data_IF_574019749578
#
_entry.id   IF_574019749578
#
_cell.length_a   1.000
_cell.length_b   1.000
_cell.length_c   1.000
_cell.angle_alpha   90.00
_cell.angle_beta   90.00
_cell.angle_gamma   90.00
#
_symmetry.space_group_name_H-M   'P 1'
#
loop_
_entity.id
_entity.type
_entity.pdbx_description
1 polymer ?
#
# COMPACT_ATOMS: atom_id res chain seq x y z
N UNK A 1 -41.95 -31.30 1.27
CA UNK A 1 -41.99 -29.94 2.27
C UNK A 1 -40.64 -30.67 3.35
N UNK A 2 -40.28 -29.67 3.90
CA UNK A 2 -39.55 -28.24 3.97
C UNK A 2 -38.62 -27.68 2.95
N UNK A 3 -38.65 -26.66 2.55
CA UNK A 3 -38.38 -25.05 2.52
C UNK A 3 -37.21 -25.15 3.60
N UNK A 4 -36.09 -25.02 3.29
CA UNK A 4 -34.72 -23.45 3.67
C UNK A 4 -34.62 -22.75 2.56
N UNK A 5 -35.04 -21.68 3.32
CA UNK A 5 -34.90 -20.08 2.87
C UNK A 5 -34.32 -20.04 4.16
N UNK A 6 -33.02 -19.24 4.24
CA UNK A 6 -32.02 -18.35 4.65
C UNK A 6 -31.18 -17.57 3.58
N UNK A 7 -31.62 -17.06 3.01
CA UNK A 7 -31.11 -15.92 2.59
C UNK A 7 -30.65 -14.76 4.07
N UNK A 8 -29.22 -15.40 4.07
CA UNK A 8 -28.62 -14.50 4.92
C UNK A 8 -27.63 -13.22 3.85
N UNK A 9 -28.67 -12.46 4.61
CA UNK A 9 -28.08 -10.71 4.05
C UNK A 9 -26.91 -10.61 4.80
N UNK A 10 -25.91 -10.61 3.66
CA UNK A 10 -24.15 -10.20 4.07
C UNK A 10 -24.22 -8.32 3.49
N UNK A 11 -24.63 -8.27 5.02
CA UNK A 11 -24.85 -7.23 5.56
C UNK A 11 -23.33 -6.07 4.99
N UNK A 12 -22.97 -5.31 4.39
CA UNK A 12 -21.87 -4.88 3.46
C UNK A 12 -21.78 -3.88 4.26
N UNK A 13 -20.98 -3.88 5.41
CA UNK A 13 -20.50 -2.86 6.32
C UNK A 13 -19.70 -2.20 5.56
N UNK A 14 -20.28 -0.98 5.06
CA UNK A 14 -19.51 -0.09 4.28
C UNK A 14 -18.38 0.57 5.21
N UNK A 15 -17.49 0.39 4.83
CA UNK A 15 -16.44 1.38 5.80
C UNK A 15 -16.44 2.62 5.36
N UNK A 16 -16.72 3.72 5.73
CA UNK A 16 -16.67 5.19 5.54
C UNK A 16 -14.86 5.83 5.30
N UNK A 17 -14.51 5.72 4.89
CA UNK A 17 -12.85 6.55 4.58
C UNK A 17 -13.48 7.84 4.37
N UNK A 18 -13.45 8.66 5.85
CA UNK A 18 -13.76 9.98 5.78
C UNK A 18 -12.53 10.61 5.28
N UNK A 19 -12.03 10.94 4.39
CA UNK A 19 -10.98 12.05 3.91
C UNK A 19 -12.09 13.02 3.40
N UNK A 20 -11.53 14.05 4.49
CA UNK A 20 -12.54 15.80 4.60
C UNK A 20 -11.13 15.71 3.52
N UNK A 21 -11.54 16.71 2.50
CA UNK A 21 -10.38 17.24 1.30
C UNK A 21 -10.40 18.92 1.58
N UNK A 22 -10.34 19.38 2.25
CA UNK A 22 -10.08 20.87 2.57
C UNK A 22 -9.16 21.03 3.57
N UNK A 23 -7.86 21.57 2.65
CA UNK A 23 -7.05 22.62 3.31
C UNK A 23 -5.26 21.96 3.61
N UNK A 24 -4.71 21.77 2.42
CA UNK A 24 -3.19 21.16 2.42
C UNK A 24 -2.68 22.34 3.61
N UNK A 25 -2.19 22.28 4.08
CA UNK A 25 -0.96 22.93 5.14
C UNK A 25 -0.73 22.01 5.92
N UNK A 26 0.66 21.54 5.64
CA UNK A 26 2.00 21.37 6.19
C UNK A 26 1.71 19.88 7.38
N UNK A 27 1.12 18.61 7.69
CA UNK A 27 1.18 17.73 7.86
C UNK A 27 0.08 16.54 7.60
N UNK A 28 0.54 16.05 6.55
CA UNK A 28 -0.62 15.42 6.24
C UNK A 28 -0.55 14.27 7.39
N UNK A 29 -1.57 13.66 7.82
CA UNK A 29 -1.56 12.61 8.48
C UNK A 29 -2.92 11.50 8.13
N UNK A 30 -2.32 10.35 7.80
CA UNK A 30 -3.26 8.98 7.28
C UNK A 30 -3.43 7.96 8.19
N UNK A 31 -4.41 8.20 8.88
CA UNK A 31 -5.39 7.30 9.69
C UNK A 31 -5.45 6.11 9.07
N UNK A 32 -5.10 4.89 9.41
CA UNK A 32 -6.08 3.26 8.79
C UNK A 32 -6.35 3.15 10.32
N UNK A 33 -7.93 3.09 10.62
CA UNK A 33 -8.14 1.89 11.26
C UNK A 33 -8.72 1.03 11.17
N UNK A 34 -8.23 -0.45 11.69
CA UNK A 34 -8.53 -1.88 11.27
C UNK A 34 -10.08 -2.00 12.06
N UNK A 35 -11.09 -1.54 11.80
CA UNK A 35 -12.34 -2.20 12.72
C UNK A 35 -12.79 -3.31 12.46
N UNK A 36 -12.85 -4.39 13.44
CA UNK A 36 -13.35 -5.72 13.46
C UNK A 36 -13.93 -5.20 15.07
N UNK A 37 -15.19 -5.65 14.81
CA UNK A 37 -16.29 -5.44 15.98
C UNK A 37 -16.99 -4.26 16.40
N UNK A 38 -17.96 -4.45 17.48
CA UNK A 38 -18.21 -3.95 19.03
C UNK A 38 -17.19 -2.74 19.02
N UNK A 39 -17.54 -1.54 19.04
CA UNK A 39 -16.17 -0.29 19.39
C UNK A 39 -16.14 -0.20 21.24
N UNK A 40 -16.72 -1.33 22.01
CA UNK A 40 -16.96 -0.54 23.66
C UNK A 40 -15.72 -1.24 24.02
N UNK A 41 -15.11 -2.41 23.94
CA UNK A 41 -14.26 -3.28 24.52
C UNK A 41 -12.98 -3.75 23.99
N UNK A 42 -12.11 -3.12 23.35
CA UNK A 42 -10.81 -3.63 23.06
C UNK A 42 -9.79 -2.48 23.33
N UNK A 43 -8.52 -2.92 23.95
CA UNK A 43 -6.90 -2.57 24.16
C UNK A 43 -6.81 -2.49 22.66
N UNK A 44 -6.71 -1.50 22.41
CA UNK A 44 -5.73 -0.98 20.98
C UNK A 44 -4.53 -0.46 20.80
N UNK A 45 -3.81 -1.45 20.28
CA UNK A 45 -2.35 -0.97 19.77
C UNK A 45 -2.32 0.06 18.84
N UNK A 46 -1.45 1.01 18.93
CA UNK A 46 -1.05 2.56 17.77
C UNK A 46 0.23 2.46 17.45
N UNK A 47 -0.08 1.73 16.11
CA UNK A 47 1.40 1.16 15.17
C UNK A 47 1.64 2.88 13.96
N UNK A 48 2.62 3.19 15.37
CA UNK A 48 3.07 4.19 14.32
C UNK A 48 3.90 4.54 13.09
N UNK A 49 3.64 4.95 12.00
CA UNK A 49 5.27 4.83 11.14
C UNK A 49 4.70 6.58 10.69
N UNK A 50 6.28 6.63 10.64
CA UNK A 50 6.67 8.42 10.32
C UNK A 50 7.54 8.09 9.10
N UNK A 51 6.63 8.60 7.93
CA UNK A 51 7.25 8.63 6.38
C UNK A 51 7.51 10.09 6.02
N UNK A 52 8.77 10.27 6.84
CA UNK A 52 9.52 11.52 6.73
C UNK A 52 10.08 12.34 5.01
N UNK A 53 10.54 11.09 4.65
CA UNK A 53 11.31 11.22 3.20
C UNK A 53 10.41 10.79 2.11
N UNK A 54 9.51 11.37 1.16
CA UNK A 54 9.30 10.75 0.22
C UNK A 54 9.92 11.76 -1.14
N UNK A 55 10.74 11.11 -1.41
CA UNK A 55 11.81 11.66 -2.29
C UNK A 55 12.29 10.68 -4.15
N UNK A 56 12.24 10.83 -5.16
CA UNK A 56 13.05 10.48 -5.64
C UNK A 56 14.71 10.08 -6.16
N UNK A 57 14.84 8.89 -5.77
CA UNK A 57 16.27 8.22 -5.28
C UNK A 57 17.06 7.31 -6.50
N UNK A 58 17.69 7.46 -6.64
CA UNK A 58 18.94 6.84 -8.20
C UNK A 58 18.84 5.31 -7.61
N UNK A 59 18.19 4.57 -8.28
CA UNK A 59 18.62 3.04 -8.08
C UNK A 59 18.70 2.24 -9.75
N UNK A 60 19.16 0.96 -9.36
CA UNK A 60 20.07 0.29 -10.79
C UNK A 60 19.88 -1.16 -10.15
N UNK A 61 18.02 -2.09 -9.89
CA UNK A 61 18.05 -3.54 -9.83
C UNK A 61 18.76 -4.20 -10.82
N UNK A 62 18.83 -3.30 -11.69
CA UNK A 62 19.41 -4.27 -13.05
C UNK A 62 20.44 -4.12 -13.53
N UNK A 63 21.25 -3.32 -12.66
CA UNK A 63 22.58 -2.19 -13.47
C UNK A 63 22.72 -1.68 -13.94
N UNK A 64 21.25 -1.01 -14.75
CA UNK A 64 20.67 0.33 -15.23
C UNK A 64 20.02 1.00 -14.09
N UNK A 65 20.95 2.00 -14.31
CA UNK A 65 20.35 3.72 -13.12
C UNK A 65 18.91 4.14 -13.54
N UNK A 66 18.08 4.34 -12.69
CA UNK A 66 17.03 5.12 -12.75
C UNK A 66 16.68 5.70 -11.41
N UNK A 67 15.31 6.04 -11.98
CA UNK A 67 14.47 7.65 -10.66
C UNK A 67 13.50 6.32 -10.38
N UNK A 68 13.66 6.06 -8.51
CA UNK A 68 12.40 5.68 -7.94
C UNK A 68 11.38 6.21 -6.91
N UNK A 69 10.35 6.52 -7.02
CA UNK A 69 9.90 7.13 -5.79
C UNK A 69 9.88 6.79 -4.19
N UNK A 70 10.92 6.81 -3.22
CA UNK A 70 11.04 5.70 -2.13
C UNK A 70 10.80 6.68 -0.97
N UNK A 71 10.11 6.02 -0.11
CA UNK A 71 9.94 6.50 1.06
C UNK A 71 11.33 5.84 2.16
N UNK A 72 11.17 7.07 2.88
CA UNK A 72 12.00 7.07 4.04
C UNK A 72 13.78 7.01 3.12
N UNK A 73 13.68 7.19 1.95
CA UNK A 73 15.13 7.19 1.47
C UNK A 73 15.65 5.45 0.81
N UNK A 74 13.91 4.69 1.34
CA UNK A 74 14.49 2.90 0.63
C UNK A 74 13.34 3.15 -0.45
N UNK A 75 13.61 1.76 -1.31
CA UNK A 75 12.96 1.00 -1.99
C UNK A 75 12.98 -0.32 -2.00
N UNK A 76 11.89 -1.01 -2.11
CA UNK A 76 10.64 -0.92 -1.54
C UNK A 76 10.04 0.06 -0.75
N UNK A 77 9.45 0.59 -0.05
CA UNK A 77 9.04 1.12 0.90
C UNK A 77 8.67 0.47 2.06
N UNK A 78 8.55 1.21 3.73
CA UNK A 78 9.06 -0.02 4.14
C UNK A 78 7.81 -0.71 4.69
N UNK A 79 7.81 -2.38 5.03
CA UNK A 79 7.16 -3.13 5.72
C UNK A 79 6.22 -2.66 6.27
N UNK A 80 4.88 -2.77 6.74
CA UNK A 80 4.37 -2.08 7.69
C UNK A 80 4.01 -3.38 8.96
N UNK A 81 3.83 -3.61 9.76
CA UNK A 81 3.46 -5.06 10.76
C UNK A 81 2.77 -4.80 11.92
N UNK A 82 1.42 -5.27 11.83
CA UNK A 82 0.62 -4.93 12.76
C UNK A 82 -0.29 -6.42 13.44
N UNK A 83 -0.79 -6.47 13.71
CA UNK A 83 -2.12 -7.50 14.18
C UNK A 83 -3.17 -7.23 13.90
N UNK A 84 -4.53 -7.78 13.69
CA UNK A 84 -5.65 -7.55 13.58
C UNK A 84 -6.44 -6.98 14.68
N UNK A 85 -6.79 -6.10 14.82
CA UNK A 85 -7.37 -4.91 15.54
C UNK A 85 -6.93 -3.48 15.87
N UNK A 86 -5.45 -3.60 15.10
CA UNK A 86 -4.48 -2.57 15.63
C UNK A 86 -4.82 -1.40 14.52
N UNK A 87 -4.94 0.20 15.20
CA UNK A 87 -5.04 1.39 14.55
C UNK A 87 -3.33 1.78 14.02
N UNK A 88 -3.13 1.84 12.96
CA UNK A 88 -1.66 1.97 11.76
C UNK A 88 -2.32 3.57 11.73
N UNK A 89 -1.46 4.36 12.21
CA UNK A 89 -1.54 6.17 11.99
C UNK A 89 -0.13 5.99 11.08
N UNK A 90 0.02 6.79 9.80
CA UNK A 90 1.15 7.15 8.79
C UNK A 90 0.79 8.53 8.82
N UNK A 91 2.06 9.04 9.70
CA UNK A 91 2.59 10.49 8.73
C UNK A 91 3.46 10.29 7.70
N UNK A 92 2.58 11.16 6.73
CA UNK A 92 2.85 10.86 5.05
C UNK A 92 3.38 12.29 4.70
N UNK A 93 4.50 13.26 5.08
CA UNK A 93 4.77 14.32 4.22
C UNK A 93 5.35 14.38 3.08
N UNK A 94 4.44 14.83 2.22
CA UNK A 94 4.77 15.04 0.75
C UNK A 94 5.72 15.84 0.64
N UNK A 95 7.35 15.71 0.15
CA UNK A 95 8.22 16.50 -0.20
C UNK A 95 8.90 16.28 -1.57
N UNK A 96 7.71 15.69 -2.63
CA UNK A 96 8.30 16.27 -3.85
C UNK A 96 7.67 17.66 -4.37
N UNK A 97 8.34 18.14 -5.49
CA UNK A 97 8.16 19.65 -5.66
C UNK A 97 6.99 19.89 -6.27
N UNK A 98 6.83 19.01 -7.27
CA UNK A 98 5.20 19.61 -7.90
C UNK A 98 3.94 18.53 -7.96
N UNK A 99 4.13 17.46 -7.22
CA UNK A 99 2.89 16.71 -7.36
C UNK A 99 2.56 15.99 -6.18
N UNK A 100 1.10 15.79 -6.21
CA UNK A 100 0.65 15.59 -5.33
C UNK A 100 0.74 13.93 -5.07
N UNK A 101 0.83 13.54 -4.29
CA UNK A 101 0.85 12.06 -3.34
C UNK A 101 -0.05 10.97 -2.69
N UNK A 102 -0.94 10.00 -3.17
CA UNK A 102 -2.10 9.39 -2.77
C UNK A 102 -1.72 7.96 -2.35
N UNK A 103 -1.56 7.69 -0.96
CA UNK A 103 -1.52 5.75 -1.04
C UNK A 103 -2.53 5.26 -0.72
N UNK A 104 -2.47 4.41 -1.42
CA UNK A 104 -3.68 3.39 -1.64
C UNK A 104 -3.37 2.20 -0.70
N UNK A 105 -4.07 1.79 0.33
CA UNK A 105 -3.80 0.49 0.87
C UNK A 105 -4.55 -0.91 0.49
N UNK A 106 -4.04 -1.57 -0.34
CA UNK A 106 -5.16 -2.67 -1.00
C UNK A 106 -5.20 -3.69 -0.54
N UNK A 107 -6.43 -4.01 -0.39
CA UNK A 107 -7.17 -4.92 -0.01
C UNK A 107 -7.69 -5.07 1.80
N UNK A 108 -7.08 -4.03 2.40
CA UNK A 108 -7.29 -3.85 3.62
C UNK A 108 -8.94 -4.57 4.49
N UNK A 109 -9.11 -5.91 4.71
CA UNK A 109 -10.19 -6.00 5.53
C UNK A 109 -9.83 -6.83 6.65
N UNK A 110 -9.14 -7.62 6.86
CA UNK A 110 -8.70 -8.79 7.92
C UNK A 110 -7.43 -9.01 8.21
N UNK A 111 -6.76 -10.05 9.13
CA UNK A 111 -5.56 -10.43 8.79
C UNK A 111 -5.28 -11.11 7.80
N UNK A 112 -3.38 -11.03 7.59
CA UNK A 112 -3.07 -11.58 6.26
C UNK A 112 -1.99 -10.48 5.37
N UNK A 113 -1.58 -11.18 4.41
CA UNK A 113 -0.73 -10.42 3.73
C UNK A 113 -1.73 -9.11 2.17
N UNK A 114 -1.41 -8.03 2.44
CA UNK A 114 -1.57 -6.51 1.62
C UNK A 114 -0.30 -6.34 1.51
N UNK A 115 -0.44 -4.72 1.00
CA UNK A 115 0.70 -3.77 0.15
C UNK A 115 -0.37 -2.56 -0.06
N UNK A 116 0.48 -1.73 -0.05
CA UNK A 116 0.07 -0.38 -0.37
C UNK A 116 0.77 0.47 -1.40
N UNK A 117 0.37 1.19 -2.14
CA UNK A 117 0.94 1.42 -3.08
C UNK A 117 0.30 3.04 -3.70
N UNK A 118 1.23 4.10 -4.72
CA UNK A 118 0.80 5.14 -5.19
C UNK A 118 -0.73 4.91 -5.67
N UNK A 119 -1.30 5.95 -5.74
CA UNK A 119 -2.41 5.91 -6.44
C UNK A 119 -3.21 7.39 -6.88
N UNK A 120 -2.32 7.71 -7.56
CA UNK A 120 -2.35 9.16 -8.19
C UNK A 120 -1.40 9.00 -9.67
N UNK A 121 -1.88 9.01 -10.62
CA UNK A 121 -1.56 9.14 -12.08
C UNK A 121 -0.32 7.75 -12.58
N UNK A 122 0.66 7.44 -12.26
CA UNK A 122 1.01 6.16 -12.62
C UNK A 122 2.26 6.02 -11.77
N UNK A 123 2.14 7.07 -10.09
CA UNK A 123 3.23 6.77 -9.16
C UNK A 123 3.32 5.21 -8.72
N UNK A 124 2.50 4.39 -8.93
CA UNK A 124 2.48 2.82 -8.72
C UNK A 124 3.75 2.30 -9.33
N UNK A 125 4.14 2.39 -11.03
CA UNK A 125 4.80 2.52 -11.92
C UNK A 125 6.53 3.03 -11.38
N UNK A 126 6.14 4.29 -10.83
CA UNK A 126 7.01 4.78 -10.14
C UNK A 126 7.76 4.39 -9.13
N UNK A 127 7.39 3.07 -8.77
CA UNK A 127 7.90 2.31 -7.61
C UNK A 127 7.37 2.72 -6.41
N UNK A 128 6.28 3.35 -5.98
CA UNK A 128 5.96 3.56 -4.81
C UNK A 128 4.97 2.61 -4.43
N UNK A 129 5.33 1.93 -3.76
CA UNK A 129 4.37 0.66 -2.71
C UNK A 129 5.66 -0.21 -2.01
N UNK A 130 4.78 -1.05 -1.04
CA UNK A 130 5.80 -1.51 -0.05
C UNK A 130 4.59 -2.84 0.94
N UNK A 131 5.49 -3.75 1.44
CA UNK A 131 4.24 -4.80 2.27
C UNK A 131 3.26 -4.11 3.18
N UNK A 132 2.29 -4.89 3.41
CA UNK A 132 1.55 -4.60 4.27
C UNK A 132 1.20 -5.34 5.00
N UNK A 133 1.83 -5.95 6.34
CA UNK A 133 1.65 -7.66 6.67
C UNK A 133 0.10 -7.17 8.05
N UNK A 134 -0.66 -7.72 8.36
CA UNK A 134 -1.67 -7.95 9.71
C UNK A 134 -1.49 -9.60 10.25
N UNK A 135 -1.19 -9.55 11.33
CA UNK A 135 -0.83 -10.68 11.88
C UNK A 135 -2.69 -11.44 12.44
N UNK A 136 -2.96 -12.17 12.58
CA UNK A 136 -3.73 -12.87 13.95
C UNK A 136 -4.09 -11.64 14.97
N UNK A 137 -5.28 -11.99 15.29
CA UNK A 137 -5.37 -11.03 16.88
C UNK A 137 -4.62 -11.57 18.34
N UNK A 138 -3.80 -10.66 19.24
CA UNK A 138 -3.88 -11.54 20.07
C UNK A 138 -4.34 -12.75 21.17
N UNK A 139 -3.95 -13.45 21.13
CA UNK A 139 -4.41 -14.55 21.88
C UNK A 139 -4.90 -15.61 21.12
N UNK A 140 -4.68 -15.63 19.29
CA UNK A 140 -5.08 -16.40 17.95
C UNK A 140 -3.94 -16.94 17.65
N UNK A 141 -4.22 -17.75 16.96
CA UNK A 141 -3.05 -18.66 15.85
C UNK A 141 -3.89 -18.85 14.95
N UNK A 142 -2.61 -18.24 13.63
CA UNK A 142 -3.54 -19.13 12.53
C UNK A 142 -3.42 -20.31 12.41
N UNK A 143 -4.26 -20.89 11.44
CA UNK A 143 -5.14 -22.23 11.06
C UNK A 143 -3.70 -23.16 10.97
N UNK A 144 -2.65 -22.93 10.54
CA UNK A 144 -1.76 -24.24 10.04
C UNK A 144 -0.25 -23.46 10.72
N UNK A 145 0.81 -24.37 10.90
CA UNK A 145 1.66 -24.13 11.56
C UNK A 145 2.73 -24.26 10.74
N UNK A 146 3.73 -23.22 10.62
CA UNK A 146 4.96 -23.10 10.17
C UNK A 146 6.38 -23.01 10.97
N UNK A 147 7.17 -22.94 10.57
CA UNK A 147 8.52 -22.57 11.15
C UNK A 147 9.12 -21.18 10.49
N UNK A 148 8.78 -21.02 9.81
CA UNK A 148 9.71 -19.85 9.27
C UNK A 148 8.65 -19.25 8.03
N UNK A 149 8.57 -17.46 7.87
CA UNK A 149 7.59 -17.22 7.24
C UNK A 149 8.95 -15.95 6.14
N UNK A 150 8.46 -15.90 5.03
CA UNK A 150 9.49 -15.27 3.86
C UNK A 150 8.05 -14.33 3.20
N UNK A 151 8.34 -12.73 3.18
CA UNK A 151 7.91 -11.81 2.39
C UNK A 151 8.20 -11.42 0.89
N UNK A 152 7.95 -11.84 -0.11
CA UNK A 152 8.02 -11.53 -1.44
C UNK A 152 7.08 -10.19 -1.74
N UNK A 153 7.53 -9.97 -2.41
CA UNK A 153 7.25 -8.01 -3.24
C UNK A 153 7.24 -8.57 -5.24
N UNK A 154 6.39 -8.72 -6.16
CA UNK A 154 6.71 -8.90 -7.30
C UNK A 154 6.29 -7.71 -7.85
N UNK A 155 6.90 -7.40 -8.85
CA UNK A 155 6.79 -6.12 -9.49
C UNK A 155 7.50 -6.06 -10.75
N UNK A 156 7.24 -5.57 -11.81
CA UNK A 156 7.48 -5.24 -12.96
C UNK A 156 8.62 -3.83 -13.02
N UNK A 157 9.26 -3.72 -13.78
CA UNK A 157 10.70 -2.76 -14.45
C UNK A 157 10.71 -1.94 -15.52
N UNK A 158 10.22 -0.50 -15.28
CA UNK A 158 10.85 -0.30 -17.19
C UNK A 158 11.86 1.07 -17.08
N UNK A 159 12.72 1.01 -18.17
CA UNK A 159 13.50 2.12 -18.10
C UNK A 159 13.04 3.59 -18.25
N UNK A 160 11.99 3.10 -19.18
CA UNK A 160 11.16 4.65 -19.62
C UNK A 160 10.55 5.08 -18.28
N UNK A 161 11.20 6.53 -17.97
CA UNK A 161 10.26 7.33 -16.98
C UNK A 161 8.68 7.46 -16.99
N UNK A 162 8.23 7.18 -15.78
CA UNK A 162 6.63 7.46 -16.00
C UNK A 162 5.85 8.48 -16.61
N UNK A 163 6.49 9.23 -16.34
CA UNK A 163 6.67 10.73 -17.21
C UNK A 163 5.91 10.67 -18.59
N UNK A 164 6.91 9.89 -18.96
CA UNK A 164 7.12 9.93 -20.36
C UNK A 164 6.65 8.39 -21.09
N UNK A 165 5.77 7.77 -20.12
CA UNK A 165 4.82 6.89 -20.56
C UNK A 165 3.25 7.25 -20.19
N UNK A 166 3.43 8.28 -19.19
CA UNK A 166 1.97 9.17 -19.27
C UNK A 166 1.69 9.91 -20.22
N UNK A 167 2.91 10.52 -20.82
CA UNK A 167 2.35 11.17 -21.81
C UNK A 167 2.35 10.48 -23.24
N UNK A 168 3.43 9.50 -23.77
CA UNK A 168 2.78 8.49 -24.72
C UNK A 168 1.52 8.01 -24.80
N UNK A 169 0.75 7.58 -23.33
CA UNK A 169 -0.15 6.61 -23.48
C UNK A 169 -1.65 8.09 -23.93
N UNK A 170 -1.40 8.83 -23.03
CA UNK A 170 -2.26 9.89 -23.86
C UNK A 170 -2.37 11.12 -25.11
N UNK A 171 -0.76 10.54 -25.16
CA UNK A 171 -0.64 11.58 -27.03
C UNK A 171 -1.95 11.01 -28.24
N UNK A 172 -1.96 11.42 -29.44
CA UNK A 172 -2.24 11.07 -30.53
C UNK A 172 -1.09 11.29 -31.45
N UNK A 173 -0.86 10.54 -32.26
CA UNK A 173 -1.08 9.10 -32.43
C UNK A 173 -1.05 8.37 -30.89
N UNK A 174 -1.36 7.48 -30.08
CA UNK A 174 -1.37 6.67 -28.72
C UNK A 174 0.38 6.00 -29.19
N UNK A 175 1.22 6.24 -27.85
CA UNK A 175 2.19 4.95 -28.06
C UNK A 175 1.87 3.98 -26.67
N UNK A 176 2.03 3.18 -27.09
CA UNK A 176 2.21 2.01 -26.21
C UNK A 176 3.23 1.91 -25.37
N UNK A 177 3.43 1.39 -24.07
CA UNK A 177 4.27 1.77 -23.15
C UNK A 177 5.10 0.62 -23.86
N UNK A 178 4.72 -0.82 -24.26
CA UNK A 178 5.71 -2.39 -24.57
C UNK A 178 5.74 -3.08 -23.32
N UNK A 179 6.62 -3.96 -23.25
CA UNK A 179 6.82 -5.14 -22.19
C UNK A 179 8.15 -4.32 -21.56
N UNK A 180 7.93 -5.02 -20.20
CA UNK A 180 9.06 -4.61 -19.08
C UNK A 180 10.03 -5.26 -19.48
N UNK A 181 11.41 -3.88 -18.98
CA UNK A 181 12.93 -4.96 -19.29
C UNK A 181 13.09 -5.98 -18.69
N UNK A 182 12.69 -5.92 -17.15
CA UNK A 182 12.93 -6.48 -15.97
C UNK A 182 11.65 -7.13 -15.12
N UNK A 183 11.30 -8.25 -14.68
CA UNK A 183 10.60 -8.69 -13.52
C UNK A 183 11.58 -8.63 -12.17
N UNK A 184 10.98 -7.88 -11.02
CA UNK A 184 11.70 -7.84 -10.35
C UNK A 184 11.15 -8.15 -9.12
N UNK A 185 11.77 -9.22 -8.29
CA UNK A 185 11.74 -9.92 -7.08
C UNK A 185 11.99 -9.18 -5.30
N UNK A 186 11.61 -8.48 -4.78
CA UNK A 186 11.79 -8.26 -3.58
C UNK A 186 11.61 -8.89 -2.00
N UNK A 187 12.95 -9.97 -1.91
CA UNK A 187 13.11 -10.48 -0.80
C UNK A 187 13.65 -9.89 0.44
N UNK A 188 11.69 -9.04 1.11
CA UNK A 188 11.94 -8.65 2.44
C UNK A 188 12.63 -9.21 3.63
N UNK A 189 13.22 -9.20 4.16
CA UNK A 189 14.05 -9.68 5.21
C UNK A 189 13.74 -8.54 5.79
#
# INVERSE_FOLDING_TARGET
RPHFSKTEKKETSTLSLSSNSTQIEDRDLLILKFLNGDFAKRDYSIVNQQWRRKSYLFWSPDCVENVVMGINGQYPGPTILAKAGDTIVVHLHNKLHTEGVVIHWHGIRQDGTYFYHGHYGMQRSARLYGSLIVDVADGEKEPFHYERELNMLLSDWWHQNVHGKEIGISSNPFRCIGEPQVFYVHSIF
#
